data_IF_264935661515
#
_entry.id   IF_264935661515
#
_cell.length_a   1.000
_cell.length_b   1.000
_cell.length_c   1.000
_cell.angle_alpha   90.00
_cell.angle_beta   90.00
_cell.angle_gamma   90.00
#
_symmetry.space_group_name_H-M   'P 1'
#
loop_
_entity.id
_entity.type
_entity.pdbx_description
1 polymer ?
#
# COMPACT_ATOMS: atom_id res chain seq x y z
N UNK A 1 -8.16 37.53 7.51
CA UNK A 1 -6.85 36.89 7.58
C UNK A 1 -6.75 35.81 7.26
N UNK A 2 -6.23 35.82 5.97
CA UNK A 2 -5.64 34.57 5.05
C UNK A 2 -4.55 33.96 5.68
N UNK A 3 -4.91 33.06 5.79
CA UNK A 3 -3.84 31.46 6.03
C UNK A 3 -3.38 30.94 4.36
N UNK A 4 -2.01 31.58 4.21
CA UNK A 4 -1.93 30.47 2.59
C UNK A 4 -0.98 29.47 2.71
N UNK A 5 -2.33 28.78 2.38
CA UNK A 5 -1.98 26.96 2.00
C UNK A 5 -1.56 26.52 0.79
N UNK A 6 -0.41 27.25 0.23
CA UNK A 6 -0.26 26.98 -0.89
C UNK A 6 1.67 26.39 -0.64
N UNK A 7 2.05 25.13 0.17
CA UNK A 7 2.61 24.33 -0.64
C UNK A 7 2.91 23.68 -1.23
N UNK A 8 3.01 24.09 -3.16
CA UNK A 8 2.96 23.14 -3.81
C UNK A 8 4.58 22.88 -4.25
N UNK A 9 4.56 21.50 -3.64
CA UNK A 9 6.01 21.05 -3.79
C UNK A 9 6.08 21.14 -5.59
N UNK A 10 7.46 21.56 -5.23
CA UNK A 10 8.35 21.80 -6.65
C UNK A 10 7.97 20.71 -7.45
N UNK A 11 7.57 20.24 -8.83
CA UNK A 11 7.91 18.62 -9.64
C UNK A 11 9.80 18.28 -9.75
N UNK A 12 9.69 17.42 -9.46
CA UNK A 12 10.72 16.78 -10.08
C UNK A 12 11.30 16.91 -11.13
N UNK A 13 12.38 18.24 -11.45
CA UNK A 13 12.67 18.99 -12.94
C UNK A 13 13.50 17.37 -13.60
N UNK A 14 14.10 16.81 -12.80
CA UNK A 14 14.63 15.59 -13.33
C UNK A 14 14.32 14.28 -12.67
N UNK A 15 14.41 13.52 -13.52
CA UNK A 15 13.82 12.13 -12.56
C UNK A 15 14.84 11.63 -11.50
N UNK A 16 14.70 10.57 -11.29
CA UNK A 16 15.80 9.89 -10.00
C UNK A 16 17.25 9.38 -10.43
N UNK A 17 18.07 10.04 -9.82
CA UNK A 17 19.59 9.66 -10.66
C UNK A 17 19.68 8.32 -9.49
N UNK A 18 20.68 7.73 -10.09
CA UNK A 18 21.29 6.35 -8.85
C UNK A 18 21.97 7.02 -7.52
N UNK A 19 22.46 7.92 -6.59
CA UNK A 19 22.01 8.26 -5.72
C UNK A 19 20.91 8.74 -5.09
N UNK A 20 20.01 9.08 -5.90
CA UNK A 20 18.32 8.87 -5.04
C UNK A 20 17.86 7.66 -4.85
N UNK A 21 18.22 6.62 -5.78
CA UNK A 21 17.83 5.36 -5.92
C UNK A 21 18.80 4.86 -4.71
N UNK A 22 19.80 4.61 -4.69
CA UNK A 22 20.42 3.99 -3.33
C UNK A 22 20.06 4.73 -1.90
N UNK A 23 19.91 5.96 -2.12
CA UNK A 23 18.98 6.43 -0.47
C UNK A 23 17.63 5.76 -0.57
N UNK A 24 17.10 5.63 -1.65
CA UNK A 24 15.70 4.78 -1.58
C UNK A 24 15.82 3.39 -1.40
N UNK A 25 17.07 2.22 -2.03
CA UNK A 25 16.96 1.54 -1.34
C UNK A 25 17.25 0.76 0.21
N UNK A 26 17.91 2.03 0.44
CA UNK A 26 18.69 1.75 1.66
C UNK A 26 17.31 2.27 2.93
N UNK A 27 16.66 3.29 2.71
CA UNK A 27 15.41 3.74 3.29
C UNK A 27 14.12 2.50 3.33
N UNK A 28 13.87 2.03 2.06
CA UNK A 28 12.98 0.83 2.08
C UNK A 28 13.60 -0.45 2.94
N UNK A 29 15.00 -0.28 2.95
CA UNK A 29 15.49 -1.81 4.25
C UNK A 29 14.91 -1.43 5.64
N UNK A 30 14.92 -0.05 5.70
CA UNK A 30 14.73 0.51 7.03
C UNK A 30 14.08 1.95 7.34
N UNK A 31 12.58 2.08 7.12
CA UNK A 31 11.99 3.32 6.66
C UNK A 31 12.25 4.66 8.00
N UNK A 32 12.70 4.25 9.26
CA UNK A 32 12.92 4.95 10.48
C UNK A 32 14.42 4.94 10.53
N UNK A 33 15.38 4.36 9.68
CA UNK A 33 16.65 4.51 10.27
C UNK A 33 17.33 6.09 9.87
N UNK A 34 18.35 6.18 11.10
CA UNK A 34 18.47 7.49 11.26
C UNK A 34 19.40 7.78 10.03
N UNK A 35 19.48 9.01 9.72
CA UNK A 35 20.35 9.91 8.22
C UNK A 35 22.33 9.22 8.60
N UNK A 36 22.30 9.11 9.62
CA UNK A 36 23.84 8.28 10.05
C UNK A 36 23.37 6.87 9.36
N UNK A 37 23.00 6.47 10.00
CA UNK A 37 23.13 4.83 9.37
C UNK A 37 22.67 4.79 7.85
N UNK A 38 21.78 5.37 7.20
CA UNK A 38 21.29 5.63 6.25
C UNK A 38 22.92 5.98 5.02
N UNK A 39 23.88 6.52 5.44
CA UNK A 39 24.99 7.13 5.02
C UNK A 39 25.73 5.97 5.27
N UNK A 40 25.72 5.51 6.24
CA UNK A 40 26.58 3.94 6.28
C UNK A 40 26.35 2.92 5.17
N UNK A 41 25.22 3.09 5.23
CA UNK A 41 24.79 1.40 4.66
C UNK A 41 24.77 1.87 2.84
N UNK A 42 24.74 3.11 2.60
CA UNK A 42 24.60 3.79 1.20
C UNK A 42 26.73 4.38 0.58
N UNK A 43 27.57 4.30 1.84
CA UNK A 43 28.64 4.73 1.57
C UNK A 43 28.67 6.26 0.96
N UNK A 44 27.30 6.65 1.35
CA UNK A 44 27.22 8.35 1.59
C UNK A 44 27.05 9.02 2.03
N UNK A 45 27.73 10.62 2.47
CA UNK A 45 27.66 10.86 3.46
C UNK A 45 26.43 12.01 4.05
N UNK A 46 26.28 11.60 5.36
CA UNK A 46 25.14 11.97 6.22
C UNK A 46 23.92 13.08 5.85
N UNK A 47 24.89 13.55 5.50
CA UNK A 47 24.06 15.38 4.89
C UNK A 47 23.33 15.42 3.33
N UNK A 48 24.51 14.58 2.68
CA UNK A 48 23.86 14.12 1.10
C UNK A 48 22.40 13.28 1.11
N UNK A 49 22.95 12.25 2.14
CA UNK A 49 21.46 11.39 1.98
C UNK A 49 20.31 12.44 2.57
N UNK A 50 20.17 12.85 3.51
CA UNK A 50 19.57 13.67 4.00
C UNK A 50 18.75 14.53 3.05
N UNK A 51 19.51 15.71 2.66
CA UNK A 51 19.09 16.48 1.67
C UNK A 51 18.32 15.95 0.43
N UNK A 52 18.99 14.48 -0.05
CA UNK A 52 18.14 14.12 -1.12
C UNK A 52 16.91 13.15 -0.64
N UNK A 53 16.60 12.28 0.58
CA UNK A 53 15.74 11.85 0.79
C UNK A 53 14.57 13.17 1.17
N UNK A 54 15.09 14.24 1.99
CA UNK A 54 13.89 15.41 2.45
C UNK A 54 13.61 16.01 0.79
N UNK A 55 14.38 15.83 -0.18
CA UNK A 55 14.03 16.78 -1.28
C UNK A 55 12.93 15.41 -2.09
N UNK A 56 12.91 14.70 -2.16
CA UNK A 56 12.07 13.39 -3.22
C UNK A 56 10.57 13.86 -1.81
N UNK A 57 10.96 14.08 -0.96
CA UNK A 57 9.38 14.32 0.40
C UNK A 57 8.87 15.62 0.39
N UNK A 58 9.68 16.73 0.59
CA UNK A 58 9.31 17.93 -0.20
C UNK A 58 8.59 17.92 -1.66
N UNK A 59 8.58 17.41 -2.64
CA UNK A 59 8.08 16.77 -4.14
C UNK A 59 6.81 16.05 -4.12
N UNK A 60 6.84 15.42 -2.73
CA UNK A 60 5.48 14.69 -2.54
C UNK A 60 5.81 13.29 -3.50
N UNK A 61 7.14 12.78 -3.63
CA UNK A 61 7.45 11.78 -4.39
C UNK A 61 7.79 10.90 -3.87
N UNK A 62 7.79 10.84 -2.47
CA UNK A 62 7.83 10.06 -1.44
C UNK A 62 7.49 10.33 -0.23
N UNK A 63 7.05 9.33 0.44
CA UNK A 63 6.65 9.50 2.54
C UNK A 63 7.37 8.01 2.69
N UNK A 64 7.43 8.11 4.16
CA UNK A 64 7.33 7.12 4.92
C UNK A 64 6.10 6.89 5.79
N UNK A 65 5.29 5.98 5.81
CA UNK A 65 4.20 5.58 6.53
C UNK A 65 3.85 4.30 7.16
N UNK A 66 3.33 4.56 8.53
CA UNK A 66 3.05 3.54 9.01
C UNK A 66 1.51 2.96 8.50
N UNK A 67 1.73 1.27 8.40
CA UNK A 67 0.93 0.60 8.23
C UNK A 67 0.05 -0.38 9.28
N UNK A 68 -0.67 0.00 9.90
CA UNK A 68 -1.66 -1.21 10.91
C UNK A 68 -2.37 -1.96 10.04
N UNK A 69 -1.91 -3.39 11.00
CA UNK A 69 -2.38 -4.41 10.26
C UNK A 69 -3.79 -4.96 10.93
N UNK A 70 -4.61 -4.62 10.82
CA UNK A 70 -6.06 -4.53 10.94
C UNK A 70 -6.01 -6.44 11.41
N UNK A 71 -5.42 -7.42 10.96
CA UNK A 71 -5.65 -8.94 10.79
C UNK A 71 -5.01 -9.12 12.28
N UNK A 72 -4.04 -8.21 12.02
CA UNK A 72 -3.33 -8.49 13.83
C UNK A 72 -3.54 -8.12 15.49
N UNK A 73 -4.41 -6.91 14.80
CA UNK A 73 -4.84 -6.07 15.96
C UNK A 73 -6.55 -7.13 16.48
N UNK A 74 -6.93 -8.41 15.40
CA UNK A 74 -8.32 -8.41 15.58
C UNK A 74 -9.77 -8.25 15.31
N UNK A 75 -9.80 -6.70 14.84
CA UNK A 75 -11.22 -5.89 14.80
C UNK A 75 -11.54 -5.53 13.42
N UNK A 76 -9.92 -5.57 13.04
CA UNK A 76 -10.55 -5.18 11.79
C UNK A 76 -10.64 -6.14 9.99
N UNK A 77 -11.51 -5.73 8.99
CA UNK A 77 -11.35 -6.48 7.73
C UNK A 77 -10.92 -5.85 6.03
N UNK A 78 -10.69 -6.39 5.56
CA UNK A 78 -9.84 -5.69 4.31
C UNK A 78 -10.64 -6.02 3.40
N UNK A 79 -11.69 -5.21 2.82
CA UNK A 79 -12.66 -5.27 1.43
C UNK A 79 -11.70 -5.12 0.13
N UNK A 80 -11.47 -5.74 -0.80
CA UNK A 80 -11.60 -5.49 -2.17
C UNK A 80 -12.77 -4.99 -3.19
N UNK A 81 -13.17 -3.88 -3.40
CA UNK A 81 -14.26 -3.70 -4.04
C UNK A 81 -14.04 -2.96 -5.76
N UNK A 82 -14.88 -4.20 -6.34
CA UNK A 82 -14.53 -4.09 -7.54
C UNK A 82 -15.95 -3.08 -8.38
N UNK A 83 -16.19 -2.07 -8.43
CA UNK A 83 -16.97 -1.04 -9.24
C UNK A 83 -16.75 -1.02 -10.68
N UNK A 84 -18.25 -1.21 -11.20
CA UNK A 84 -18.59 -0.33 -12.40
C UNK A 84 -19.55 0.70 -12.28
N UNK A 85 -19.24 1.68 -13.08
CA UNK A 85 -19.68 2.85 -13.12
C UNK A 85 -20.37 3.11 -14.14
N UNK A 86 -21.64 3.78 -13.87
CA UNK A 86 -22.44 4.71 -15.37
C UNK A 86 -21.55 4.80 -16.45
N UNK A 87 -21.73 5.13 -17.35
CA UNK A 87 -21.09 5.89 -18.53
C UNK A 87 -20.37 7.37 -18.08
N UNK A 88 -19.19 7.76 -18.36
CA UNK A 88 -19.24 9.07 -18.17
C UNK A 88 -19.24 9.58 -15.97
N UNK A 89 -19.34 8.53 -15.58
CA UNK A 89 -18.82 8.80 -14.19
C UNK A 89 -17.57 8.47 -13.20
N UNK A 90 -17.01 7.84 -13.79
CA UNK A 90 -15.50 7.02 -13.68
C UNK A 90 -14.79 8.06 -12.61
N UNK A 91 -14.62 9.44 -13.06
CA UNK A 91 -13.80 10.60 -12.51
C UNK A 91 -14.60 10.60 -10.54
N UNK A 92 -15.62 10.73 -11.02
CA UNK A 92 -16.99 11.56 -9.42
C UNK A 92 -16.63 10.48 -8.98
N UNK A 93 -17.01 8.86 -9.24
CA UNK A 93 -17.06 7.96 -8.57
C UNK A 93 -15.59 7.83 -7.68
N UNK A 94 -14.37 7.77 -8.17
CA UNK A 94 -13.02 7.50 -8.10
C UNK A 94 -13.08 8.13 -6.58
N UNK A 95 -13.25 9.81 -7.15
CA UNK A 95 -13.02 10.88 -6.51
C UNK A 95 -13.96 10.37 -4.89
N UNK A 96 -14.97 10.24 -4.74
CA UNK A 96 -15.86 9.69 -3.94
C UNK A 96 -15.54 8.71 -2.68
N UNK A 97 -14.66 7.14 -3.80
CA UNK A 97 -14.31 6.67 -3.05
C UNK A 97 -12.82 7.20 -2.29
N UNK A 98 -12.34 7.79 -3.06
CA UNK A 98 -10.93 7.98 -2.28
C UNK A 98 -11.60 8.84 -1.21
N UNK A 99 -12.05 9.38 -1.53
CA UNK A 99 -12.81 10.39 -0.01
C UNK A 99 -13.23 9.75 1.60
N UNK A 100 -13.43 8.28 1.08
CA UNK A 100 -13.82 7.65 2.23
C UNK A 100 -12.48 7.19 2.83
N UNK A 101 -12.72 7.81 4.35
CA UNK A 101 -11.85 7.38 5.00
C UNK A 101 -11.07 6.14 5.58
N UNK A 102 -12.15 4.73 5.13
CA UNK A 102 -11.61 3.26 4.89
C UNK A 102 -11.20 2.95 4.03
N UNK A 103 -11.17 3.81 2.63
CA UNK A 103 -10.85 3.49 1.55
C UNK A 103 -9.11 3.97 1.32
N UNK A 104 -7.97 2.76 1.52
CA UNK A 104 -6.71 2.99 1.11
C UNK A 104 -6.04 2.99 0.14
N UNK A 105 -6.67 2.15 -1.04
CA UNK A 105 -6.30 2.01 -1.99
C UNK A 105 -7.54 3.00 -3.37
N UNK A 106 -7.40 3.39 -4.63
CA UNK A 106 -8.67 3.54 -5.69
C UNK A 106 -7.76 3.67 -6.72
N UNK A 107 -7.80 2.98 -7.23
CA UNK A 107 -7.50 2.95 -8.52
C UNK A 107 -8.48 2.85 -9.87
N UNK A 108 -8.47 3.50 -11.11
CA UNK A 108 -9.24 3.75 -12.13
C UNK A 108 -8.19 2.33 -12.74
N UNK A 109 -9.21 1.30 -13.85
CA UNK A 109 -8.88 0.12 -14.83
C UNK A 109 -9.36 0.09 -15.61
N UNK A 110 -8.01 -0.60 -16.53
CA UNK A 110 -8.46 -0.71 -17.98
C UNK A 110 -8.93 -2.57 -17.82
N UNK A 111 -9.89 -2.90 -18.12
CA UNK A 111 -10.09 -4.09 -17.36
C UNK A 111 -12.03 -4.57 -17.37
N UNK A 112 -12.40 -5.29 -16.82
CA UNK A 112 -13.73 -5.46 -16.58
C UNK A 112 -14.44 -4.82 -15.49
N UNK A 113 -14.15 -4.23 -14.37
CA UNK A 113 -14.50 -3.09 -13.68
C UNK A 113 -13.26 -2.14 -14.70
N UNK A 114 -14.17 -0.92 -13.84
CA UNK A 114 -14.02 0.53 -14.08
C UNK A 114 -13.01 1.24 -13.34
N UNK A 115 -12.88 0.40 -11.69
CA UNK A 115 -12.33 1.02 -10.45
C UNK A 115 -12.54 -0.17 -9.83
N UNK A 116 -11.13 -0.35 -8.76
CA UNK A 116 -10.52 -1.42 -7.70
C UNK A 116 -10.47 -0.18 -6.52
N UNK A 117 -11.33 -0.57 -5.08
CA UNK A 117 -11.20 0.23 -3.91
C UNK A 117 -10.55 -0.95 -2.81
N UNK A 118 -9.40 -0.66 -2.00
CA UNK A 118 -9.40 -1.58 -1.03
C UNK A 118 -9.58 -0.25 0.00
N UNK A 119 -10.69 -1.49 1.38
CA UNK A 119 -11.29 -0.56 1.61
C UNK A 119 -11.08 -1.22 3.45
N UNK A 120 -10.29 -1.02 4.35
CA UNK A 120 -10.19 -1.34 5.51
C UNK A 120 -11.23 -0.74 6.66
N UNK A 121 -11.80 -1.72 7.18
CA UNK A 121 -13.25 -1.14 8.67
C UNK A 121 -12.03 -1.98 9.65
N UNK A 122 -12.55 -1.02 11.02
CA UNK A 122 -12.73 -1.18 11.92
C UNK A 122 -13.18 -2.69 12.64
N UNK A 123 -14.32 -2.44 12.36
CA UNK A 123 -15.23 -3.28 12.49
C UNK A 123 -15.64 -4.24 11.16
N UNK A 124 -15.85 -5.67 11.87
CA UNK A 124 -16.63 -6.51 10.48
C UNK A 124 -18.01 -6.46 10.95
N UNK A 125 -18.65 -6.13 11.33
CA UNK A 125 -20.00 -5.56 12.05
C UNK A 125 -20.24 -4.56 11.11
N UNK A 126 -19.44 -3.31 10.16
CA UNK A 126 -20.21 -2.71 9.61
C UNK A 126 -19.72 -3.02 7.84
N UNK A 127 -19.41 -4.30 7.27
CA UNK A 127 -19.26 -4.71 6.05
C UNK A 127 -20.17 -4.69 5.37
N UNK A 128 -21.93 -5.84 6.19
CA UNK A 128 -22.92 -5.22 5.35
C UNK A 128 -23.43 -3.92 5.46
N UNK A 129 -22.96 -3.05 5.75
CA UNK A 129 -23.45 -1.63 5.54
C UNK A 129 -23.00 -0.79 4.65
N UNK A 130 -21.77 -0.97 4.46
CA UNK A 130 -20.43 -0.12 3.82
C UNK A 130 -21.01 -1.43 2.37
N UNK A 131 -21.17 -2.43 2.03
CA UNK A 131 -21.38 -3.32 0.53
C UNK A 131 -22.67 -3.27 0.05
N UNK A 132 -23.42 -2.73 1.11
CA UNK A 132 -25.24 -2.81 0.80
C UNK A 132 -25.62 -1.45 0.62
N UNK A 133 -25.40 -0.36 1.64
CA UNK A 133 -25.85 0.72 1.46
C UNK A 133 -24.60 1.93 0.91
N UNK A 134 -23.26 2.18 1.54
CA UNK A 134 -22.49 3.02 1.18
C UNK A 134 -22.15 2.68 0.31
N UNK A 135 -21.30 1.95 -0.69
CA UNK A 135 -20.87 1.71 -1.78
C UNK A 135 -22.03 2.25 -3.05
N UNK A 136 -23.22 1.10 -3.07
CA UNK A 136 -24.10 1.27 -3.76
C UNK A 136 -24.86 2.74 -3.87
N UNK A 137 -24.66 3.80 -2.64
CA UNK A 137 -25.19 5.06 -2.57
C UNK A 137 -24.56 6.02 -3.56
N UNK A 138 -23.37 5.98 -3.47
CA UNK A 138 -22.15 6.78 -4.51
C UNK A 138 -22.63 6.99 -6.29
N UNK A 139 -23.40 8.31 -6.16
CA UNK A 139 -23.55 8.22 -7.50
C UNK A 139 -22.84 8.24 -8.66
N UNK A 140 -23.21 7.66 -9.88
CA UNK A 140 -22.24 6.87 -10.39
C UNK A 140 -22.21 5.55 -10.89
N UNK A 141 -22.12 5.02 -9.48
CA UNK A 141 -22.21 3.40 -8.98
C UNK A 141 -23.19 2.58 -9.93
N UNK A 142 -22.77 1.80 -10.53
CA UNK A 142 -23.97 0.55 -11.53
C UNK A 142 -23.59 -0.23 -10.26
N UNK A 143 -22.33 -1.08 -10.06
CA UNK A 143 -22.24 -2.26 -9.94
C UNK A 143 -21.49 -2.02 -9.00
N UNK A 144 -21.16 -3.15 -7.92
CA UNK A 144 -20.30 -3.53 -6.93
C UNK A 144 -20.28 -5.00 -6.52
N UNK A 145 -18.71 -5.21 -6.74
CA UNK A 145 -18.70 -6.79 -6.55
C UNK A 145 -17.79 -6.59 -5.01
N UNK A 146 -18.07 -6.92 -4.04
CA UNK A 146 -17.23 -6.74 -3.15
C UNK A 146 -16.55 -8.49 -2.77
N UNK A 147 -15.09 -7.85 -2.67
CA UNK A 147 -14.08 -9.57 -2.15
C UNK A 147 -13.60 -9.36 -0.46
N UNK A 148 -13.95 -10.58 0.09
CA UNK A 148 -13.12 -10.20 1.85
C UNK A 148 -11.39 -10.52 1.11
N UNK A 149 -10.72 -10.06 1.63
CA UNK A 149 -9.20 -10.63 2.25
C UNK A 149 -9.37 -11.16 3.24
N UNK A 150 -9.11 -12.80 3.00
CA UNK A 150 -9.09 -13.67 3.98
C UNK A 150 -7.16 -14.08 4.18
N UNK A 151 -6.59 -13.56 3.54
CA UNK A 151 -5.37 -14.17 3.62
C UNK A 151 -3.96 -13.27 3.12
N UNK A 152 -2.95 -12.87 3.73
CA UNK A 152 -2.14 -11.60 3.08
C UNK A 152 -0.58 -13.13 2.67
N UNK A 153 -0.64 -12.85 1.17
CA UNK A 153 0.53 -13.96 1.19
C UNK A 153 1.83 -13.13 1.22
N UNK A 154 1.72 -11.73 0.58
CA UNK A 154 2.80 -10.97 0.35
C UNK A 154 1.71 -9.22 0.99
N UNK A 155 2.35 -8.68 1.45
CA UNK A 155 2.19 -7.15 1.66
C UNK A 155 2.44 -5.85 0.67
N UNK A 156 2.14 -4.79 0.26
CA UNK A 156 2.62 -3.64 -0.53
C UNK A 156 4.26 -2.87 -0.25
N UNK A 157 4.03 -3.21 1.43
CA UNK A 157 5.37 -2.91 2.37
C UNK A 157 6.60 -3.68 2.49
N UNK A 158 6.35 -4.77 1.71
CA UNK A 158 7.46 -6.03 1.67
C UNK A 158 7.74 -6.12 0.42
N UNK A 159 7.35 -5.28 -0.64
CA UNK A 159 8.07 -4.57 -1.63
C UNK A 159 9.45 -4.12 -2.09
N UNK A 160 10.27 -4.15 -2.41
CA UNK A 160 11.54 -3.60 -2.74
C UNK A 160 11.73 -3.50 -4.26
N UNK A 161 12.77 -1.98 -4.29
CA UNK A 161 12.75 -1.83 -5.97
C UNK A 161 14.01 -2.61 -6.82
N UNK A 162 14.95 -3.03 -5.76
CA UNK A 162 15.82 -3.96 -6.42
C UNK A 162 15.39 -5.52 -5.47
N UNK A 163 14.57 -6.05 -5.17
CA UNK A 163 14.40 -6.82 -4.22
C UNK A 163 15.11 -8.45 -5.44
N UNK A 164 16.12 -9.24 -4.77
CA UNK A 164 16.46 -10.27 -5.50
C UNK A 164 15.46 -11.51 -4.89
N UNK A 165 15.04 -12.58 -5.54
CA UNK A 165 14.45 -13.58 -5.29
C UNK A 165 14.83 -14.23 -3.32
N UNK A 166 16.00 -13.86 -2.84
CA UNK A 166 16.14 -13.85 -1.46
C UNK A 166 15.81 -13.17 -0.81
N UNK A 167 15.38 -11.96 -0.84
CA UNK A 167 14.59 -10.79 0.10
C UNK A 167 13.19 -10.86 0.04
N UNK A 168 12.60 -11.54 -0.59
CA UNK A 168 11.04 -11.67 -0.94
C UNK A 168 10.33 -12.49 -0.04
N UNK A 169 11.02 -13.37 0.85
CA UNK A 169 10.72 -14.68 1.81
C UNK A 169 9.90 -13.64 2.90
N UNK A 170 8.57 -14.05 2.70
CA UNK A 170 7.82 -14.06 3.85
C UNK A 170 7.91 -14.41 4.66
N UNK A 171 8.40 -14.40 5.82
CA UNK A 171 8.61 -14.96 6.87
C UNK A 171 6.39 -15.31 6.86
N UNK A 172 5.98 -16.85 7.24
CA UNK A 172 4.59 -16.86 7.16
C UNK A 172 4.62 -16.41 8.67
N UNK A 173 3.59 -15.33 8.53
CA UNK A 173 3.14 -14.95 10.35
C UNK A 173 2.96 -16.24 11.10
N UNK A 174 3.47 -15.69 12.31
CA UNK A 174 3.28 -16.70 13.41
C UNK A 174 2.25 -16.28 13.69
N UNK A 175 1.36 -16.76 13.77
CA UNK A 175 -0.28 -16.72 14.42
C UNK A 175 -0.30 -16.04 15.54
N UNK A 176 0.43 -14.98 16.40
CA UNK A 176 0.35 -14.37 17.41
C UNK A 176 -1.25 -14.04 17.94
N UNK A 177 -1.67 -14.32 18.63
CA UNK A 177 -2.96 -14.14 18.91
C UNK A 177 -3.03 -12.20 18.96
N UNK A 178 -4.35 -12.08 18.07
CA UNK A 178 -5.07 -10.37 17.79
C UNK A 178 -4.43 -10.20 19.13
N UNK A 179 -4.35 -8.61 19.32
CA UNK A 179 -4.52 -8.38 20.24
C UNK A 179 -4.54 -7.08 20.11
N UNK A 180 -5.73 -5.82 20.42
CA UNK A 180 -6.36 -4.80 20.09
C UNK A 180 -5.59 -3.75 20.75
N UNK A 181 -5.45 -2.32 20.16
CA UNK A 181 -4.42 -1.63 19.97
C UNK A 181 -5.30 -0.84 21.28
N UNK A 182 -4.30 -0.44 22.31
CA UNK A 182 -4.92 0.46 23.54
C UNK A 182 -4.86 2.02 23.15
N UNK A 183 -5.69 2.98 23.53
CA UNK A 183 -6.44 4.20 23.10
C UNK A 183 -4.93 5.04 23.07
N UNK A 184 -3.63 5.01 23.71
CA UNK A 184 -2.05 5.40 23.50
C UNK A 184 -1.62 5.13 22.32
N UNK A 185 -1.69 3.75 22.08
CA UNK A 185 -0.99 3.16 20.56
C UNK A 185 -2.12 3.76 19.29
N UNK A 186 -3.32 3.57 19.94
CA UNK A 186 -4.39 4.02 18.33
C UNK A 186 -3.81 5.63 18.06
N UNK A 187 -3.72 6.55 19.48
CA UNK A 187 -3.25 8.12 18.99
C UNK A 187 -1.79 7.65 18.30
N UNK A 188 -0.85 7.06 18.97
CA UNK A 188 0.33 6.89 17.83
C UNK A 188 0.17 6.78 16.75
N UNK A 189 -0.43 5.31 16.23
CA UNK A 189 -1.07 5.08 15.13
C UNK A 189 -1.68 6.03 14.26
N UNK A 190 -2.43 6.37 14.43
CA UNK A 190 -2.89 7.64 13.81
C UNK A 190 -1.96 9.17 13.62
N UNK A 191 -1.06 9.60 14.15
CA UNK A 191 0.08 10.55 14.21
C UNK A 191 0.73 9.61 13.26
N UNK A 192 1.23 8.27 13.33
CA UNK A 192 2.52 7.46 12.50
C UNK A 192 1.96 7.32 10.74
N UNK A 193 0.75 7.40 10.78
CA UNK A 193 -0.16 7.52 9.33
C UNK A 193 0.00 8.01 8.47
N UNK A 194 0.36 9.35 9.18
CA UNK A 194 0.30 10.54 8.57
C UNK A 194 2.15 10.88 8.07
N UNK A 195 2.66 10.88 9.33
CA UNK A 195 4.61 10.62 9.39
C UNK A 195 5.19 9.77 10.08
N UNK A 196 5.55 8.78 9.20
CA UNK A 196 5.95 7.65 9.37
C UNK A 196 7.73 7.71 10.19
N UNK A 197 8.02 8.78 10.03
CA UNK A 197 9.05 9.18 10.70
C UNK A 197 8.74 10.42 11.73
N UNK A 198 8.21 10.60 12.34
CA UNK A 198 7.97 11.40 13.46
C UNK A 198 8.58 11.26 14.67
N UNK A 199 9.14 11.95 15.77
CA UNK A 199 10.08 11.70 16.65
C UNK A 199 9.42 10.81 17.98
N UNK A 200 10.30 10.28 18.45
CA UNK A 200 9.65 9.94 19.86
C UNK A 200 8.72 10.88 20.53
N UNK A 201 9.51 12.35 20.46
CA UNK A 201 9.05 13.32 21.70
C UNK A 201 7.25 13.97 20.81
N UNK A 202 7.48 13.88 19.68
CA UNK A 202 6.03 13.76 18.75
C UNK A 202 5.19 13.06 19.39
N UNK A 203 5.59 11.57 19.53
CA UNK A 203 4.63 10.53 19.65
C UNK A 203 3.97 10.45 21.05
N UNK A 204 5.20 10.94 21.88
CA UNK A 204 5.10 10.61 23.41
C UNK A 204 3.70 12.19 23.33
N UNK A 205 4.15 13.05 23.39
CA UNK A 205 2.97 14.74 23.34
C UNK A 205 1.73 13.75 22.89
N UNK A 206 1.28 13.62 21.30
CA UNK A 206 0.26 12.80 21.03
C UNK A 206 -0.69 11.55 21.40
N UNK A 207 0.62 10.89 22.04
CA UNK A 207 -0.02 9.58 22.98
C UNK A 207 -0.65 10.33 24.63
N UNK A 208 0.33 11.52 25.39
CA UNK A 208 -0.21 11.42 26.49
C UNK A 208 0.60 10.86 27.30
N UNK A 209 1.73 10.37 27.16
CA UNK A 209 2.73 9.27 27.61
C UNK A 209 4.46 10.32 27.36
N UNK A 210 5.19 9.19 28.43
CA UNK A 210 6.66 9.71 28.57
C UNK A 210 7.31 9.39 27.23
N UNK A 211 8.43 10.00 26.49
CA UNK A 211 9.37 9.17 25.79
C UNK A 211 9.58 8.09 25.72
N UNK A 212 10.21 7.45 26.59
CA UNK A 212 10.68 5.96 27.00
C UNK A 212 9.06 5.08 26.73
N UNK A 213 7.77 5.46 27.45
CA UNK A 213 6.93 5.08 27.11
C UNK A 213 6.56 4.51 25.92
N UNK A 214 6.48 5.94 25.00
CA UNK A 214 6.37 5.85 23.61
C UNK A 214 7.60 4.68 22.92
N UNK A 215 8.32 4.84 23.36
CA UNK A 215 9.40 4.00 22.64
C UNK A 215 8.88 2.36 22.71
N UNK A 216 8.68 2.27 24.05
CA UNK A 216 8.30 0.88 24.23
C UNK A 216 7.12 0.35 23.70
N UNK A 217 6.11 1.47 23.38
CA UNK A 217 4.55 1.37 22.39
C UNK A 217 4.96 0.95 21.43
N UNK A 218 5.92 2.16 20.72
CA UNK A 218 6.22 1.62 19.36
C UNK A 218 6.79 0.25 18.77
N UNK A 219 7.87 -0.20 20.16
CA UNK A 219 8.47 -1.49 19.95
C UNK A 219 7.68 -2.58 20.02
N UNK A 220 6.53 -2.62 20.78
CA UNK A 220 5.87 -3.42 20.99
C UNK A 220 5.05 -3.89 20.07
N UNK A 221 4.16 -2.58 19.40
CA UNK A 221 3.35 -2.39 17.98
C UNK A 221 4.30 -3.27 17.06
N UNK A 222 5.34 -2.80 16.52
CA UNK A 222 6.58 -3.78 15.68
C UNK A 222 6.48 -4.90 16.19
N UNK A 223 7.19 -5.40 16.99
CA UNK A 223 7.26 -6.78 17.17
C UNK A 223 6.04 -7.94 17.37
N UNK A 224 4.93 -7.46 17.58
CA UNK A 224 3.90 -7.94 17.50
C UNK A 224 2.85 -7.77 16.16
N UNK A 225 3.73 -7.28 15.12
CA UNK A 225 3.05 -6.90 13.97
C UNK A 225 2.23 -6.27 13.88
N UNK A 226 1.90 -5.43 14.86
CA UNK A 226 0.34 -4.60 14.61
C UNK A 226 0.85 -3.61 13.74
N UNK A 227 2.02 -3.20 13.77
CA UNK A 227 2.02 -2.00 12.78
C UNK A 227 3.56 -2.33 12.01
N UNK A 228 3.64 -2.04 11.11
CA UNK A 228 4.81 -1.57 10.32
C UNK A 228 5.00 -0.81 9.67
N UNK A 229 6.31 -0.55 9.33
CA UNK A 229 6.69 0.95 8.47
C UNK A 229 7.31 0.39 6.93
N UNK A 230 6.19 1.51 6.06
CA UNK A 230 7.35 1.54 4.65
C UNK A 230 7.36 2.62 3.86
N UNK A 231 8.27 2.35 3.15
CA UNK A 231 8.58 3.63 1.74
C UNK A 231 7.23 3.90 0.69
N UNK A 232 6.39 4.62 0.36
CA UNK A 232 5.17 4.71 -0.53
C UNK A 232 6.46 5.66 -1.73
N UNK A 233 6.43 4.81 -2.82
CA UNK A 233 6.82 5.79 -3.58
C UNK A 233 6.79 5.56 -5.05
N UNK A 234 6.09 6.51 -5.76
CA UNK A 234 5.28 6.39 -7.29
C UNK A 234 5.97 5.34 -8.23
N UNK A 235 5.73 3.84 -8.05
CA UNK A 235 5.98 2.96 -8.93
C UNK A 235 7.43 3.26 -10.75
N UNK A 236 6.35 4.40 -11.30
CA UNK A 236 6.76 5.12 -12.72
C UNK A 236 8.16 5.76 -12.22
N UNK A 237 8.30 5.89 -11.19
CA UNK A 237 9.99 7.20 -10.36
C UNK A 237 11.06 6.19 -10.32
N UNK A 238 10.35 4.94 -9.92
CA UNK A 238 11.63 3.78 -10.00
C UNK A 238 11.51 2.62 -10.98
N UNK A 239 11.27 2.97 -12.55
CA UNK A 239 11.27 2.10 -13.44
C UNK A 239 10.17 1.17 -13.65
N UNK A 240 9.01 1.49 -12.89
CA UNK A 240 8.14 0.76 -13.22
C UNK A 240 6.71 1.22 -13.76
N UNK A 241 6.53 2.18 -14.42
CA UNK A 241 5.27 2.79 -15.33
C UNK A 241 3.71 1.80 -15.64
N UNK A 242 3.86 0.48 -15.96
CA UNK A 242 2.81 -0.21 -15.87
C UNK A 242 2.67 -0.98 -14.76
N UNK A 243 1.21 -0.99 -14.37
CA UNK A 243 0.95 -1.43 -12.58
C UNK A 243 -0.22 -2.51 -13.02
N UNK A 244 -0.51 -3.44 -12.80
CA UNK A 244 -1.79 -4.20 -12.73
C UNK A 244 -2.07 -5.17 -11.66
N UNK A 245 -3.33 -4.86 -11.62
CA UNK A 245 -4.36 -6.13 -10.46
C UNK A 245 -4.97 -7.03 -11.07
N UNK A 246 -4.50 -8.49 -10.52
CA UNK A 246 -4.31 -9.90 -11.64
C UNK A 246 -5.72 -10.19 -10.38
N UNK A 247 -6.58 -10.66 -11.18
CA UNK A 247 -7.57 -11.92 -10.46
C UNK A 247 -7.55 -13.37 -10.85
N UNK A 248 -7.23 -13.88 -10.06
CA UNK A 248 -6.07 -15.55 -10.09
C UNK A 248 -7.53 -16.61 -9.89
N UNK A 249 -8.07 -16.86 -10.70
CA UNK A 249 -8.66 -18.67 -10.26
C UNK A 249 -8.06 -19.71 -10.19
N UNK A 250 -7.67 -20.33 -9.47
CA UNK A 250 -7.13 -21.29 -9.19
C UNK A 250 -7.78 -22.57 -8.06
N UNK A 251 -6.99 -23.69 -8.60
CA UNK A 251 -7.41 -25.20 -7.96
C UNK A 251 -7.29 -24.99 -6.30
N UNK A 252 -8.58 -25.39 -5.86
CA UNK A 252 -8.48 -25.04 -3.91
C UNK A 252 -7.05 -25.99 -3.33
N UNK A 253 -6.53 -27.02 -3.73
CA UNK A 253 -5.85 -27.60 -3.28
C UNK A 253 -4.05 -26.79 -3.94
N UNK A 254 -4.15 -25.96 -4.24
CA UNK A 254 -3.11 -25.73 -5.28
C UNK A 254 -3.11 -23.86 -4.68
N UNK A 255 -3.89 -23.52 -3.96
CA UNK A 255 -3.76 -22.23 -3.76
C UNK A 255 -2.49 -21.53 -2.55
N UNK A 256 -2.12 -22.11 -1.58
CA UNK A 256 -1.08 -21.84 -0.97
C UNK A 256 0.64 -22.03 -1.77
N UNK A 257 0.20 -22.91 -2.02
CA UNK A 257 1.50 -23.32 -3.11
C UNK A 257 1.82 -22.14 -4.40
N UNK A 258 0.84 -22.20 -5.01
CA UNK A 258 0.92 -21.06 -6.29
C UNK A 258 1.24 -19.39 -5.48
N UNK A 259 0.11 -19.59 -4.51
CA UNK A 259 0.59 -18.02 -3.85
C UNK A 259 1.99 -18.10 -3.10
N UNK A 260 2.86 -19.03 -2.50
CA UNK A 260 4.28 -18.97 -2.01
C UNK A 260 4.90 -18.44 -3.03
N UNK A 261 4.53 -19.37 -4.54
CA UNK A 261 5.29 -18.86 -5.75
C UNK A 261 5.55 -17.78 -6.12
N UNK A 262 4.37 -16.88 -6.28
CA UNK A 262 3.70 -15.43 -7.06
C UNK A 262 4.28 -14.67 -6.04
N UNK A 263 4.44 -14.83 -4.22
CA UNK A 263 4.76 -13.98 -3.42
C UNK A 263 6.87 -13.77 -3.75
N UNK A 264 7.28 -14.51 -4.13
CA UNK A 264 8.63 -14.63 -3.96
C UNK A 264 9.08 -13.88 -5.93
N UNK A 265 7.85 -13.48 -6.60
CA UNK A 265 7.91 -12.85 -8.08
C UNK A 265 8.60 -11.55 -7.47
N UNK A 266 9.73 -10.95 -8.18
CA UNK A 266 10.05 -9.56 -7.80
C UNK A 266 9.28 -8.01 -8.26
N UNK A 267 8.61 -8.55 -9.31
CA UNK A 267 7.36 -7.85 -9.45
C UNK A 267 6.10 -8.11 -8.84
N UNK A 268 6.06 -8.78 -7.74
CA UNK A 268 4.57 -8.80 -6.90
C UNK A 268 4.83 -7.41 -5.91
N UNK A 269 3.70 -6.47 -6.39
CA UNK A 269 3.45 -5.56 -5.12
C UNK A 269 3.21 -5.96 -4.06
N UNK A 270 2.21 -6.56 -4.10
CA UNK A 270 1.10 -7.49 -3.01
C UNK A 270 0.35 -8.42 -3.50
N UNK A 271 -0.26 -9.46 -2.79
CA UNK A 271 -0.64 -11.03 -2.91
C UNK A 271 -1.70 -11.26 -1.85
N UNK A 272 -2.97 -11.25 -2.47
CA UNK A 272 -3.69 -11.80 -0.90
C UNK A 272 -4.48 -13.30 -1.38
N UNK A 273 -5.13 -13.52 -0.77
CA UNK A 273 -6.14 -14.70 -0.34
C UNK A 273 -7.36 -14.06 -0.83
N UNK A 274 -8.47 -14.31 -1.15
CA UNK A 274 -9.75 -13.46 -1.25
C UNK A 274 -11.03 -14.24 -1.38
N UNK A 275 -11.97 -13.95 -1.15
CA UNK A 275 -13.42 -14.53 -1.20
C UNK A 275 -13.75 -14.17 -2.65
N UNK A 276 -14.99 -14.95 -3.12
CA UNK A 276 -15.52 -14.63 -4.36
C UNK A 276 -14.80 -15.66 -5.20
N UNK A 277 -15.10 -15.36 -6.81
CA UNK A 277 -14.95 -16.58 -7.76
C UNK A 277 -13.52 -16.65 -8.26
N UNK A 278 -12.54 -15.36 -8.01
CA UNK A 278 -11.04 -15.94 -7.43
C UNK A 278 -10.16 -16.12 -6.31
N UNK A 279 -9.15 -17.24 -6.08
CA UNK A 279 -9.44 -17.08 -4.77
C UNK A 279 -7.80 -16.46 -4.37
N UNK A 280 -7.32 -15.28 -5.30
CA UNK A 280 -5.82 -14.87 -5.24
C UNK A 280 -6.09 -13.52 -6.24
N UNK A 281 -6.30 -12.65 -4.97
CA UNK A 281 -5.64 -10.99 -5.66
C UNK A 281 -4.16 -10.38 -5.97
N UNK A 282 -3.42 -10.80 -7.03
CA UNK A 282 -2.06 -10.27 -7.41
C UNK A 282 -2.07 -8.77 -7.96
N UNK A 283 -1.34 -7.97 -7.40
CA UNK A 283 -0.52 -6.57 -7.89
C UNK A 283 0.73 -6.39 -8.14
N UNK A 284 0.71 -6.32 -9.73
CA UNK A 284 2.12 -6.47 -10.04
C UNK A 284 2.31 -5.37 -10.63
N UNK A 285 4.04 -4.91 -10.90
CA UNK A 285 4.52 -3.81 -11.03
C UNK A 285 5.32 -4.47 -12.45
N UNK A 286 5.43 -3.71 -13.44
CA UNK A 286 5.91 -4.27 -14.61
C UNK A 286 6.62 -2.93 -15.24
N UNK A 287 7.56 -3.11 -16.22
CA UNK A 287 8.46 -2.01 -16.87
C UNK A 287 7.63 -1.58 -18.30
N UNK A 288 6.94 -2.38 -18.68
CA UNK A 288 5.83 -1.78 -20.14
C UNK A 288 5.11 -3.01 -19.55
N UNK A 289 4.24 -2.59 -20.93
CA UNK A 289 3.52 -3.60 -21.54
C UNK A 289 3.85 -5.08 -22.19
N UNK A 290 4.50 -5.43 -22.61
CA UNK A 290 5.46 -6.12 -22.98
C UNK A 290 5.73 -7.55 -21.59
N UNK A 291 6.09 -6.63 -21.07
CA UNK A 291 6.70 -7.22 -19.78
C UNK A 291 5.49 -7.65 -18.98
N UNK A 292 4.56 -7.23 -18.79
CA UNK A 292 2.90 -7.37 -18.45
C UNK A 292 2.33 -8.54 -19.09
N UNK A 293 2.66 -8.77 -20.45
CA UNK A 293 2.15 -9.91 -21.16
C UNK A 293 2.92 -11.41 -20.81
N UNK A 294 4.28 -11.29 -20.39
CA UNK A 294 5.12 -11.93 -19.77
C UNK A 294 4.81 -12.31 -18.86
N UNK A 295 4.55 -11.67 -17.68
CA UNK A 295 4.54 -12.09 -16.76
C UNK A 295 2.58 -12.96 -16.18
N UNK A 296 1.60 -12.81 -17.45
CA UNK A 296 0.56 -12.69 -17.49
C UNK A 296 0.86 -14.80 -18.50
N UNK A 297 1.39 -14.25 -19.60
CA UNK A 297 1.44 -15.59 -20.40
C UNK A 297 2.89 -17.11 -19.49
N UNK A 298 3.68 -16.37 -18.98
CA UNK A 298 4.70 -17.30 -18.91
C UNK A 298 4.67 -17.36 -17.26
N UNK A 299 4.94 -16.19 -16.74
CA UNK A 299 5.01 -17.25 -15.22
C UNK A 299 3.79 -17.19 -14.44
N UNK A 300 2.50 -16.52 -14.98
CA UNK A 300 1.48 -16.96 -14.27
C UNK A 300 0.84 -18.65 -15.40
N UNK A 301 0.56 -18.50 -16.53
CA UNK A 301 0.38 -19.50 -17.26
C UNK A 301 0.65 -20.82 -17.28
N UNK A 302 2.32 -20.42 -16.79
CA UNK A 302 3.01 -22.06 -16.97
C UNK A 302 2.93 -22.61 -15.67
N UNK A 303 1.71 -22.28 -14.14
CA UNK A 303 1.72 -22.33 -13.20
C UNK A 303 0.51 -23.66 -13.27
N UNK A 304 0.89 -24.77 -12.63
CA UNK A 304 -0.27 -25.57 -12.77
C UNK A 304 -1.15 -25.10 -11.63
N UNK A 305 -2.34 -25.35 -12.33
CA UNK A 305 -3.54 -25.17 -11.23
C UNK A 305 -4.25 -24.11 -11.01
N UNK A 306 -3.92 -23.43 -12.44
CA UNK A 306 -4.09 -21.84 -12.61
C UNK A 306 -5.14 -22.04 -13.42
N UNK A 307 -6.52 -21.81 -13.41
CA UNK A 307 -7.65 -21.96 -14.02
C UNK A 307 -8.40 -21.06 -14.83
N UNK A 308 -7.90 -19.37 -14.43
CA UNK A 308 -8.25 -18.41 -14.99
C UNK A 308 -7.74 -16.97 -14.30
N UNK A 309 -7.34 -16.51 -15.36
CA UNK A 309 -6.92 -14.84 -14.97
C UNK A 309 -7.62 -13.82 -15.65
N UNK A 310 -7.98 -12.83 -14.74
CA UNK A 310 -8.67 -11.66 -15.29
C UNK A 310 -7.48 -10.57 -15.01
N UNK A 311 -7.01 -9.67 -16.18
CA UNK A 311 -5.90 -8.69 -15.76
C UNK A 311 -6.86 -7.41 -15.73
N UNK A 312 -7.00 -6.56 -14.58
CA UNK A 312 -7.09 -4.88 -15.03
C UNK A 312 -5.63 -4.03 -14.64
N UNK A 313 -5.57 -3.80 -15.89
CA UNK A 313 -3.84 -2.82 -16.00
C UNK A 313 -4.44 -0.92 -14.92
N UNK A 314 -4.08 -0.95 -14.29
CA UNK A 314 -4.08 0.43 -13.15
C UNK A 314 -3.58 1.95 -14.29
N UNK A 315 -4.89 2.44 -14.68
CA UNK A 315 -4.58 3.68 -15.60
C UNK A 315 -4.11 5.02 -15.07
N UNK A 316 -4.94 4.83 -13.62
CA UNK A 316 -4.85 5.94 -12.39
C UNK A 316 -5.08 5.73 -11.20
N UNK A 317 -3.50 5.79 -10.04
CA UNK A 317 -3.87 5.70 -8.68
C UNK A 317 -4.58 7.33 -8.05
N UNK A 318 -6.06 6.99 -7.68
CA UNK A 318 -6.69 8.64 -6.82
C UNK A 318 -6.14 8.36 -5.14
N UNK A 319 -5.83 7.34 -4.93
CA UNK A 319 -5.38 6.81 -3.62
C UNK A 319 -4.44 5.99 -3.28
N UNK A 320 -3.59 5.95 -2.64
CA UNK A 320 -2.72 4.91 -1.78
C UNK A 320 -2.05 5.26 -0.55
N UNK A 321 -2.23 3.86 0.46
CA UNK A 321 -2.28 3.72 1.49
C UNK A 321 -2.77 5.09 2.46
N UNK A 322 -4.49 5.49 1.89
CA UNK A 322 -4.82 6.21 2.73
C UNK A 322 -4.31 7.81 2.17
N UNK A 323 -3.56 7.67 1.13
CA UNK A 323 -3.01 9.03 0.70
C UNK A 323 -3.57 9.43 -0.29
N UNK A 324 -3.87 10.48 -0.37
CA UNK A 324 -4.85 11.11 -1.94
C UNK A 324 -3.87 11.29 -2.31
N UNK A 325 -3.90 11.04 -4.38
CA UNK A 325 -2.97 11.33 -5.49
C UNK A 325 -3.16 12.48 -6.08
N UNK A 326 -2.52 13.16 -6.66
CA UNK A 326 -2.31 14.23 -7.28
C UNK A 326 -1.50 14.45 -8.56
N UNK A 327 -1.80 12.63 -9.44
CA UNK A 327 -0.90 12.76 -10.19
C UNK A 327 -0.16 11.65 -10.63
N UNK A 328 1.18 11.78 -10.26
CA UNK A 328 1.97 11.49 -9.75
C UNK A 328 2.76 11.58 -8.59
N UNK A 329 2.07 12.23 -8.01
CA UNK A 329 2.54 12.98 -7.07
C UNK A 329 1.78 12.24 -5.90
N UNK A 330 1.94 12.01 -4.49
CA UNK A 330 1.17 11.95 -3.12
C UNK A 330 0.91 12.98 -2.61
N UNK A 331 -0.43 13.33 -2.68
CA UNK A 331 -1.67 14.68 -2.46
C UNK A 331 -1.49 15.27 -1.17
N UNK A 332 -1.51 16.19 -0.38
CA UNK A 332 -1.71 16.73 0.96
C UNK A 332 -2.61 15.54 1.27
N UNK A 333 -2.27 15.25 2.65
CA UNK A 333 -3.19 14.63 3.38
C UNK A 333 -4.73 14.66 3.25
N UNK A 334 -6.01 14.04 3.58
CA UNK A 334 -7.14 13.78 3.51
C UNK A 334 -7.44 14.17 5.35
N UNK A 335 -7.61 15.19 5.52
CA UNK A 335 -7.91 15.90 6.68
C UNK A 335 -9.62 15.20 6.64
#
# INVERSE_FOLDING_TARGET
>A
MNMDTSSKGKPLASGLDDTDLACLIALQADPRASWRELGAATGIAERTVARRIKRLMDADALRVIAEPDPLATGRGVVLHAWVRCRSGHVPEVADQLARLDISQLVVTLAGSADLMAELTLADAADMPDVVTRVLPSIAGVEHVEARLVLRPFRRAGQWRIQAQAADTAAEPAAAQAPAALTDAEQRMVAYLMRDGRASLAELAEQAGVSEPTAQRLLQNMVERRALSFRVEVEPALVGFPVEAVISVQVRPQTVDALAAHLALDPNTRCLFGTSGASQLFWHVLCRDSLHLWDVVTRRLGELDGVLNSEVGVVMRAHKRCGILRAGARLGPDAV
#
